data_IF_853188022663
#
_entry.id   IF_853188022663
#
_cell.length_a   1.000
_cell.length_b   1.000
_cell.length_c   1.000
_cell.angle_alpha   90.00
_cell.angle_beta   90.00
_cell.angle_gamma   90.00
#
_symmetry.space_group_name_H-M   'P 1'
#
loop_
_entity.id
_entity.type
_entity.pdbx_description
1 polymer ?
#
# COMPACT_ATOMS: atom_id res chain seq x y z
N UNK A 1 21.04 -29.72 -8.76
CA UNK A 1 21.54 -28.58 -8.96
C UNK A 1 21.16 -27.20 -8.33
N UNK A 2 21.96 -27.56 -6.68
CA UNK A 2 21.30 -26.50 -5.68
C UNK A 2 21.32 -25.39 -5.82
N UNK A 3 20.34 -24.59 -6.11
CA UNK A 3 20.16 -23.02 -5.63
C UNK A 3 19.76 -22.53 -4.50
N UNK A 4 21.26 -22.55 -3.96
CA UNK A 4 21.30 -22.53 -2.27
C UNK A 4 21.28 -20.99 -2.58
N UNK A 5 19.55 -20.76 -1.64
CA UNK A 5 19.16 -19.37 -1.44
C UNK A 5 20.30 -19.10 -0.18
N UNK A 6 21.34 -17.81 -0.33
CA UNK A 6 22.08 -17.46 0.72
C UNK A 6 21.22 -17.57 1.79
N UNK A 7 21.86 -18.20 3.10
CA UNK A 7 21.38 -18.35 4.34
C UNK A 7 20.60 -16.31 4.80
N UNK A 8 19.34 -16.33 5.37
CA UNK A 8 18.64 -15.15 5.03
C UNK A 8 19.29 -14.50 6.41
N UNK A 9 19.89 -13.18 6.26
CA UNK A 9 20.09 -12.95 7.32
C UNK A 9 19.46 -12.26 8.41
N UNK A 10 19.68 -12.52 10.02
CA UNK A 10 18.85 -12.75 10.72
C UNK A 10 18.26 -11.31 11.25
N UNK A 11 17.11 -11.11 10.48
CA UNK A 11 16.15 -9.65 10.98
C UNK A 11 16.46 -9.22 12.57
N UNK A 12 16.88 -7.81 12.53
CA UNK A 12 17.38 -7.82 14.06
C UNK A 12 16.05 -6.75 14.57
N UNK A 13 15.56 -5.82 13.73
CA UNK A 13 14.73 -4.84 13.46
C UNK A 13 13.58 -4.86 12.71
N UNK A 14 12.53 -3.65 12.82
CA UNK A 14 12.11 -3.11 11.81
C UNK A 14 11.91 -1.29 11.96
N UNK A 15 11.90 -0.59 10.73
CA UNK A 15 11.41 0.69 11.31
C UNK A 15 10.07 1.01 11.69
N UNK A 16 9.94 2.32 11.27
CA UNK A 16 8.45 2.90 11.72
C UNK A 16 7.30 2.85 10.14
N UNK A 17 8.00 2.11 9.03
CA UNK A 17 7.21 2.66 7.77
C UNK A 17 7.17 1.03 7.75
N UNK A 18 8.37 -0.84 8.55
CA UNK A 18 8.37 -1.69 8.50
C UNK A 18 9.22 -1.97 7.68
N UNK A 19 10.43 -1.41 7.43
CA UNK A 19 12.07 -1.70 6.72
C UNK A 19 12.93 -2.28 7.18
N UNK A 20 13.07 -3.75 7.23
CA UNK A 20 14.24 -4.39 7.71
C UNK A 20 15.31 -3.60 8.09
N UNK A 21 15.67 -3.96 9.14
CA UNK A 21 16.90 -3.49 9.85
C UNK A 21 18.38 -4.60 9.94
N UNK A 22 19.10 -4.99 9.13
CA UNK A 22 20.39 -5.95 9.16
C UNK A 22 20.97 -5.75 10.09
N UNK A 23 21.60 -6.13 10.74
CA UNK A 23 23.14 -6.09 11.92
C UNK A 23 24.07 -5.12 11.44
N UNK A 24 24.22 -5.15 10.03
CA UNK A 24 25.22 -4.05 9.67
C UNK A 24 24.69 -2.86 9.17
N UNK A 25 23.72 -2.35 9.30
CA UNK A 25 22.58 -1.31 9.36
C UNK A 25 22.04 -1.02 10.45
N UNK A 26 22.04 -1.29 11.72
CA UNK A 26 21.06 -1.11 13.05
C UNK A 26 22.27 0.52 13.50
N UNK A 27 23.34 0.42 13.21
CA UNK A 27 23.82 1.60 13.92
C UNK A 27 23.76 2.88 13.17
N UNK A 28 23.31 3.00 11.55
CA UNK A 28 22.51 3.96 11.13
C UNK A 28 21.29 4.28 11.36
N UNK A 29 20.79 3.08 11.99
CA UNK A 29 19.05 3.28 12.75
C UNK A 29 18.96 4.76 13.88
N UNK A 30 18.74 6.00 13.36
CA UNK A 30 18.05 6.94 14.06
C UNK A 30 16.68 6.62 14.88
N UNK A 31 17.18 6.19 16.17
CA UNK A 31 15.99 6.16 16.92
C UNK A 31 15.23 7.36 16.69
N UNK A 32 13.48 6.58 16.18
CA UNK A 32 12.28 7.77 15.94
C UNK A 32 12.57 8.56 17.38
N UNK A 33 12.71 9.88 16.63
CA UNK A 33 12.59 11.07 17.86
C UNK A 33 10.80 11.01 17.97
N UNK A 34 10.36 11.39 19.40
CA UNK A 34 9.06 11.30 19.98
C UNK A 34 8.14 12.19 18.99
N UNK A 35 7.21 12.25 18.66
CA UNK A 35 6.33 13.32 17.73
C UNK A 35 6.52 14.43 18.12
N UNK A 36 6.38 15.15 17.51
CA UNK A 36 6.42 16.71 17.91
C UNK A 36 5.40 17.54 18.19
N UNK A 37 4.34 18.24 19.02
CA UNK A 37 3.94 19.06 19.15
C UNK A 37 2.93 19.57 18.09
N UNK A 38 3.52 19.70 16.89
CA UNK A 38 2.70 20.07 15.27
C UNK A 38 2.42 18.89 15.00
N UNK A 39 2.96 18.05 14.85
CA UNK A 39 2.68 16.48 14.47
C UNK A 39 1.65 15.79 14.97
N UNK A 40 1.57 15.84 16.51
CA UNK A 40 0.83 15.65 17.14
C UNK A 40 -0.71 16.41 16.94
N UNK A 41 -0.52 17.47 16.83
CA UNK A 41 -1.72 18.77 16.50
C UNK A 41 -1.89 18.93 15.15
N UNK A 42 -1.36 17.89 13.96
CA UNK A 42 -1.85 17.81 12.44
C UNK A 42 -2.74 16.07 12.81
N UNK A 43 -2.17 15.13 13.39
CA UNK A 43 -2.90 13.80 13.36
C UNK A 43 -4.50 14.31 13.82
N UNK A 44 -4.50 14.61 15.01
CA UNK A 44 -5.53 15.03 15.83
C UNK A 44 -6.42 16.18 14.85
N UNK A 45 -5.99 16.81 13.51
CA UNK A 45 -6.80 17.80 12.72
C UNK A 45 -7.33 16.87 11.82
N UNK A 46 -6.58 15.93 11.43
CA UNK A 46 -6.82 14.95 10.53
C UNK A 46 -8.26 13.96 10.98
N UNK A 47 -7.84 13.37 12.13
CA UNK A 47 -8.76 12.63 12.78
C UNK A 47 -10.08 13.26 13.18
N UNK A 48 -10.01 14.34 13.46
CA UNK A 48 -11.55 15.27 13.93
C UNK A 48 -12.00 15.56 12.37
N UNK A 49 -11.32 15.33 10.84
CA UNK A 49 -11.69 15.75 9.58
C UNK A 49 -12.24 14.70 8.56
N UNK A 50 -11.94 13.43 9.19
CA UNK A 50 -12.27 12.17 8.98
C UNK A 50 -13.89 11.61 10.00
N UNK A 51 -13.86 12.22 11.25
CA UNK A 51 -15.07 12.19 12.06
C UNK A 51 -16.22 13.17 11.19
N UNK A 52 -15.69 13.82 10.55
CA UNK A 52 -16.71 15.00 9.87
C UNK A 52 -16.66 14.85 8.39
N UNK A 53 -16.25 14.19 7.95
CA UNK A 53 -15.73 13.88 6.59
C UNK A 53 -17.06 14.05 5.50
N UNK A 54 -18.70 13.89 5.61
CA UNK A 54 -19.47 14.18 4.93
C UNK A 54 -19.58 15.57 4.51
N UNK A 55 -18.93 16.51 5.83
CA UNK A 55 -18.80 18.09 5.72
C UNK A 55 -17.93 18.68 4.70
N UNK A 56 -16.93 17.59 4.47
CA UNK A 56 -15.78 17.76 3.42
C UNK A 56 -16.00 17.16 1.93
N UNK A 57 -16.63 16.42 1.79
CA UNK A 57 -16.97 15.74 0.73
C UNK A 57 -17.91 16.28 -0.88
N UNK A 58 -18.52 16.71 -0.03
CA UNK A 58 -19.03 17.84 -1.12
C UNK A 58 -17.88 18.24 -1.80
N UNK A 59 -18.55 18.23 -3.38
CA UNK A 59 -17.42 19.06 -4.15
C UNK A 59 -16.22 19.27 -4.14
N UNK A 60 -15.49 17.97 -3.72
CA UNK A 60 -13.95 17.67 -3.40
C UNK A 60 -13.32 18.37 -4.14
N UNK A 61 -13.42 18.49 -5.39
CA UNK A 61 -13.01 19.13 -6.78
C UNK A 61 -12.56 20.86 -6.04
N UNK A 62 -13.88 21.11 -5.81
CA UNK A 62 -14.01 22.72 -5.08
C UNK A 62 -13.75 23.05 -3.92
N UNK A 63 -13.13 22.31 -3.05
CA UNK A 63 -13.06 22.31 -1.67
C UNK A 63 -11.26 22.84 -1.78
N UNK A 64 -11.34 24.54 -1.93
CA UNK A 64 -10.25 24.81 -1.69
C UNK A 64 -9.13 24.39 0.11
N UNK A 65 -10.12 24.23 0.91
CA UNK A 65 -9.72 23.52 2.36
C UNK A 65 -9.20 22.52 2.52
N UNK A 66 -9.47 21.13 1.59
CA UNK A 66 -9.12 19.89 1.38
C UNK A 66 -8.06 19.92 1.26
N UNK A 67 -8.08 20.59 -0.44
CA UNK A 67 -7.17 20.58 -1.49
C UNK A 67 -5.94 21.42 -1.05
N UNK A 68 -5.74 22.08 -0.43
CA UNK A 68 -4.82 22.81 0.53
C UNK A 68 -4.37 21.70 1.73
N UNK A 69 -5.27 20.68 2.30
CA UNK A 69 -4.30 19.89 3.48
C UNK A 69 -4.13 18.72 2.61
N UNK A 70 -4.15 18.15 1.72
CA UNK A 70 -3.81 17.12 0.72
C UNK A 70 -2.60 17.22 0.45
N UNK A 71 -2.18 18.03 0.20
CA UNK A 71 -1.16 19.09 -0.59
C UNK A 71 -0.22 19.19 0.69
N UNK A 72 -0.30 19.48 1.75
CA UNK A 72 0.50 19.37 2.92
C UNK A 72 0.82 18.36 3.47
N UNK A 73 0.04 16.95 2.93
CA UNK A 73 0.24 15.64 3.24
C UNK A 73 -0.98 14.95 4.47
N UNK A 74 -1.14 13.95 3.91
CA UNK A 74 -2.44 13.01 4.73
C UNK A 74 -1.65 12.89 5.71
N UNK A 75 -2.16 13.10 7.65
CA UNK A 75 -1.80 12.38 8.74
C UNK A 75 -1.54 10.53 8.24
N UNK A 76 -0.52 10.11 8.98
CA UNK A 76 -0.21 8.80 8.76
C UNK A 76 -1.50 7.54 9.03
N UNK A 77 -2.17 7.99 10.10
CA UNK A 77 -3.55 7.07 10.58
C UNK A 77 -4.50 7.53 9.81
N UNK A 78 -4.59 8.52 9.37
CA UNK A 78 -5.92 9.06 8.37
C UNK A 78 -5.84 8.30 7.06
N UNK A 79 -4.64 8.17 6.40
CA UNK A 79 -4.51 7.58 4.87
C UNK A 79 -5.62 6.44 4.48
N UNK A 80 -5.49 5.51 5.35
CA UNK A 80 -6.73 4.40 5.09
C UNK A 80 -7.91 4.49 5.41
N UNK A 81 -8.13 5.77 5.96
CA UNK A 81 -9.85 6.57 5.64
C UNK A 81 -10.27 7.34 4.89
N UNK A 82 -8.72 7.99 4.65
CA UNK A 82 -9.22 9.38 3.50
C UNK A 82 -8.63 9.07 2.07
N UNK A 83 -7.82 8.08 1.60
CA UNK A 83 -7.34 8.22 0.48
C UNK A 83 -8.42 7.09 -0.63
N UNK A 84 -9.29 5.54 -0.06
CA UNK A 84 -10.57 5.66 -0.92
C UNK A 84 -11.57 6.43 -1.53
N UNK A 85 -11.55 7.43 -0.34
CA UNK A 85 -12.66 8.85 -0.62
C UNK A 85 -12.28 9.71 -1.48
N UNK A 86 -10.38 9.89 -1.93
CA UNK A 86 -10.81 10.75 -2.21
C UNK A 86 -10.38 10.67 -3.72
N UNK A 87 -10.12 9.24 -4.21
CA UNK A 87 -10.70 8.02 -5.11
C UNK A 87 -11.56 7.66 -5.82
N UNK A 88 -12.66 7.88 -4.72
CA UNK A 88 -13.89 6.83 -5.09
C UNK A 88 -13.69 5.46 -4.90
N UNK A 89 -12.97 4.92 -4.81
CA UNK A 89 -12.75 3.52 -4.38
C UNK A 89 -13.65 2.82 -3.04
N UNK A 90 -14.29 3.81 -2.19
CA UNK A 90 -15.52 3.29 -1.03
C UNK A 90 -16.55 3.57 -2.69
N UNK A 91 -17.19 4.76 -3.05
CA UNK A 91 -18.03 4.02 -4.03
C UNK A 91 -17.81 3.05 -4.96
N UNK A 92 -16.65 2.83 -5.46
CA UNK A 92 -16.57 1.40 -6.45
C UNK A 92 -17.04 0.31 -5.42
N UNK A 93 -16.81 -0.05 -4.47
CA UNK A 93 -16.87 -0.85 -3.68
C UNK A 93 -18.28 -0.85 -3.14
N UNK A 94 -19.14 -0.45 -3.12
CA UNK A 94 -20.48 -0.30 -2.80
C UNK A 94 -21.02 -0.60 -4.20
N UNK A 95 -20.94 -0.17 -5.41
CA UNK A 95 -21.36 -0.30 -6.70
C UNK A 95 -21.34 -1.92 -7.06
N UNK A 96 -19.76 -2.51 -6.99
CA UNK A 96 -19.75 -3.82 -7.21
C UNK A 96 -19.34 -4.69 -6.06
N UNK A 97 -20.48 -4.91 -5.28
CA UNK A 97 -20.20 -5.91 -3.83
C UNK A 97 -19.27 -7.52 -4.34
N UNK A 98 -18.53 -7.71 -3.94
CA UNK A 98 -17.73 -8.98 -4.31
C UNK A 98 -17.42 -9.11 -5.46
N UNK A 99 -17.30 -8.22 -6.72
CA UNK A 99 -16.18 -8.25 -7.19
C UNK A 99 -14.79 -8.60 -7.04
N UNK A 100 -14.26 -7.86 -6.27
CA UNK A 100 -13.08 -8.43 -5.90
C UNK A 100 -12.52 -9.93 -5.80
N UNK A 101 -13.38 -10.43 -4.57
CA UNK A 101 -13.50 -12.12 -4.41
C UNK A 101 -13.67 -12.97 -5.76
N UNK A 102 -14.76 -12.34 -6.61
CA UNK A 102 -15.02 -13.09 -8.11
C UNK A 102 -13.81 -13.23 -8.64
N UNK A 103 -12.86 -11.83 -8.85
CA UNK A 103 -11.89 -11.82 -10.18
C UNK A 103 -10.73 -13.07 -9.37
N UNK A 104 -10.65 -13.16 -8.12
CA UNK A 104 -9.41 -14.42 -7.74
C UNK A 104 -10.19 -15.27 -8.25
N UNK A 105 -10.98 -15.98 -7.88
CA UNK A 105 -11.20 -17.43 -8.41
C UNK A 105 -11.21 -17.79 -10.36
N UNK A 106 -10.80 -16.77 -10.96
CA UNK A 106 -10.68 -16.41 -12.42
C UNK A 106 -8.86 -16.67 -12.76
N UNK A 107 -8.86 -17.20 -13.80
CA UNK A 107 -7.87 -17.79 -13.78
C UNK A 107 -6.80 -16.44 -14.94
N UNK A 108 -5.75 -16.18 -14.85
CA UNK A 108 -4.89 -14.90 -15.70
C UNK A 108 -3.88 -15.35 -17.08
N UNK A 109 -4.27 -14.55 -18.05
CA UNK A 109 -3.73 -15.06 -18.81
C UNK A 109 -2.12 -15.05 -18.82
N UNK A 110 -1.60 -16.28 -19.75
CA UNK A 110 -0.34 -16.79 -18.90
C UNK A 110 0.92 -15.66 -18.93
N UNK A 111 0.37 -14.81 -19.99
CA UNK A 111 1.79 -14.05 -20.42
C UNK A 111 1.63 -12.98 -19.07
N UNK A 112 0.71 -12.57 -18.39
CA UNK A 112 0.44 -11.58 -17.24
C UNK A 112 0.97 -12.13 -16.15
N UNK A 113 0.45 -13.43 -16.11
CA UNK A 113 0.91 -14.38 -14.58
C UNK A 113 2.59 -14.02 -14.58
N UNK A 114 3.04 -14.98 -15.73
CA UNK A 114 4.85 -14.62 -15.82
C UNK A 114 5.45 -13.84 -15.28
N UNK A 115 4.92 -12.60 -15.76
CA UNK A 115 5.01 -11.05 -15.70
C UNK A 115 5.15 -10.53 -14.09
N UNK A 116 3.60 -11.07 -13.70
CA UNK A 116 3.46 -10.37 -12.26
C UNK A 116 4.64 -11.15 -11.46
N UNK A 117 4.71 -12.58 -11.32
CA UNK A 117 5.75 -13.63 -10.56
C UNK A 117 6.93 -12.88 -10.86
N UNK A 118 7.49 -12.41 -11.55
CA UNK A 118 8.73 -11.94 -11.69
C UNK A 118 8.81 -10.85 -10.95
N UNK A 119 7.92 -9.74 -11.05
CA UNK A 119 7.87 -8.67 -10.29
C UNK A 119 7.83 -8.45 -8.87
N UNK A 120 6.94 -9.54 -8.39
CA UNK A 120 6.92 -10.04 -7.03
C UNK A 120 7.36 -10.44 -6.36
N UNK A 121 9.22 -11.06 -6.51
CA UNK A 121 9.96 -11.43 -5.97
C UNK A 121 11.02 -10.08 -5.92
N UNK A 122 10.58 -9.07 -6.87
CA UNK A 122 11.75 -7.53 -6.82
C UNK A 122 11.26 -7.04 -5.86
N UNK A 123 9.63 -6.74 -5.77
CA UNK A 123 8.90 -5.53 -5.06
C UNK A 123 9.38 -5.42 -3.51
N UNK A 124 9.68 -4.31 -3.39
CA UNK A 124 10.03 -3.96 -1.89
C UNK A 124 10.35 -5.58 -0.91
N UNK A 125 11.53 -5.55 -1.36
CA UNK A 125 12.26 -6.98 -0.72
C UNK A 125 12.63 -6.78 0.90
N UNK A 126 12.71 -5.27 0.97
CA UNK A 126 13.44 -5.28 2.60
C UNK A 126 12.31 -4.45 3.38
N UNK A 127 10.81 -4.43 3.32
CA UNK A 127 9.63 -4.66 3.99
C UNK A 127 9.65 -5.87 4.83
N UNK A 128 9.02 -5.73 5.86
CA UNK A 128 8.68 -7.13 6.30
C UNK A 128 7.86 -7.52 5.86
N UNK A 129 6.58 -7.01 5.73
CA UNK A 129 5.01 -7.25 4.82
C UNK A 129 5.61 -8.36 3.88
N UNK A 130 7.08 -8.06 2.82
CA UNK A 130 7.07 -8.21 1.97
C UNK A 130 8.15 -9.31 1.97
N UNK A 131 8.71 -9.46 3.13
CA UNK A 131 10.13 -10.20 3.30
C UNK A 131 10.34 -11.27 3.08
N UNK A 132 9.37 -12.39 3.92
CA UNK A 132 8.84 -13.46 3.29
C UNK A 132 7.99 -13.44 2.25
N UNK A 133 7.91 -15.18 1.80
CA UNK A 133 6.71 -15.62 0.87
C UNK A 133 5.67 -15.80 2.22
N UNK A 134 4.97 -14.92 2.32
CA UNK A 134 3.50 -14.79 3.58
C UNK A 134 2.58 -14.43 3.64
N UNK A 135 1.52 -13.74 3.80
CA UNK A 135 0.51 -13.08 3.77
C UNK A 135 0.34 -11.64 2.55
N UNK A 136 2.02 -11.15 2.96
CA UNK A 136 2.03 -9.28 2.45
C UNK A 136 2.66 -9.86 0.40
N UNK A 137 2.94 -10.84 0.44
CA UNK A 137 3.45 -11.54 -1.51
C UNK A 137 1.50 -11.87 -1.96
N UNK A 138 1.09 -12.35 -1.36
CA UNK A 138 0.22 -13.48 -1.79
C UNK A 138 -1.19 -12.10 -1.62
N UNK A 139 -1.45 -10.93 -1.00
CA UNK A 139 -1.90 -9.96 -1.02
C UNK A 139 -1.73 -9.37 -2.01
N UNK A 140 -0.85 -9.19 -2.27
CA UNK A 140 0.43 -8.03 -3.46
C UNK A 140 -0.01 -9.36 -5.13
N UNK A 141 -0.10 -10.54 -4.94
CA UNK A 141 -0.75 -10.84 -5.87
C UNK A 141 -2.19 -10.94 -6.00
N UNK A 142 -2.83 -10.74 -5.44
CA UNK A 142 -4.12 -10.95 -5.90
C UNK A 142 -5.04 -9.66 -5.47
N UNK A 143 -4.29 -8.75 -5.63
CA UNK A 143 -4.56 -7.63 -5.80
C UNK A 143 -4.62 -6.98 -7.16
N UNK A 144 -3.14 -7.32 -7.38
CA UNK A 144 -2.74 -6.91 -8.72
C UNK A 144 -3.20 -8.18 -10.10
N UNK A 145 -3.46 -9.14 -9.51
CA UNK A 145 -4.28 -10.37 -10.44
C UNK A 145 -5.70 -9.76 -10.80
N UNK A 146 -6.08 -9.29 -9.84
CA UNK A 146 -7.86 -8.97 -9.75
C UNK A 146 -7.76 -7.70 -10.75
N UNK A 147 -6.57 -6.75 -10.38
CA UNK A 147 -6.88 -5.33 -11.57
C UNK A 147 -6.79 -6.21 -12.78
N UNK A 148 -5.37 -7.21 -13.08
CA UNK A 148 -5.53 -7.18 -14.37
C UNK A 148 -6.81 -8.59 -15.22
N UNK A 149 -7.74 -8.51 -14.17
CA UNK A 149 -8.87 -9.11 -15.15
C UNK A 149 -9.85 -8.51 -14.63
N UNK A 150 -9.68 -7.16 -14.12
CA UNK A 150 -11.04 -6.64 -13.60
C UNK A 150 -10.82 -5.54 -15.60
N UNK A 151 -9.60 -5.10 -15.92
CA UNK A 151 -9.20 -4.47 -17.44
C UNK A 151 -7.89 -5.30 -17.65
N UNK A 152 -8.54 -5.81 -18.68
CA UNK A 152 -7.82 -7.67 -19.37
C UNK A 152 -7.07 -6.18 -20.42
N UNK A 153 -7.44 -5.20 -21.03
CA UNK A 153 -6.84 -4.37 -22.08
C UNK A 153 -5.48 -3.84 -21.45
N UNK A 154 -5.35 -3.54 -20.35
CA UNK A 154 -4.33 -2.81 -19.59
C UNK A 154 -3.18 -3.93 -19.45
N UNK A 155 -3.91 -5.24 -18.72
CA UNK A 155 -3.71 -6.60 -18.25
C UNK A 155 -2.20 -6.29 -16.93
N UNK A 156 -1.46 -7.07 -16.99
CA UNK A 156 0.09 -6.27 -16.27
C UNK A 156 1.02 -5.63 -16.84
N UNK A 157 1.35 -4.75 -15.90
CA UNK A 157 2.59 -3.66 -16.66
C UNK A 157 3.73 -3.50 -15.48
N UNK A 158 4.85 -3.39 -15.95
CA UNK A 158 5.99 -3.09 -14.85
C UNK A 158 6.14 -2.23 -14.08
N UNK A 159 6.21 -2.09 -12.95
CA UNK A 159 5.55 -0.83 -12.01
C UNK A 159 4.66 -1.03 -11.21
N UNK A 160 3.92 -1.56 -11.70
CA UNK A 160 2.22 -1.55 -10.85
C UNK A 160 2.81 -2.57 -9.50
N UNK A 161 3.86 -3.19 -9.40
CA UNK A 161 4.09 -4.29 -8.43
C UNK A 161 4.43 -2.98 -7.07
N UNK A 162 5.25 -2.02 -7.62
CA UNK A 162 5.67 -0.96 -6.37
C UNK A 162 4.72 -0.24 -6.13
N UNK A 163 3.67 0.17 -6.77
CA UNK A 163 2.29 0.88 -6.42
C UNK A 163 1.94 -0.03 -5.55
N UNK A 164 1.28 -1.16 -5.50
CA UNK A 164 0.10 -1.74 -4.73
C UNK A 164 1.05 -2.21 -3.70
N UNK A 165 2.27 -2.71 -3.96
CA UNK A 165 3.28 -2.56 -2.43
C UNK A 165 2.97 -1.26 -1.65
N UNK A 166 3.54 -0.02 -1.84
CA UNK A 166 2.78 1.08 -1.27
C UNK A 166 1.54 1.52 -0.70
N UNK A 167 0.32 0.67 -1.21
CA UNK A 167 -0.95 1.10 -0.97
C UNK A 167 -1.45 -0.20 0.25
N UNK A 168 -0.63 -1.30 0.35
CA UNK A 168 -0.85 -2.65 0.75
C UNK A 168 -0.07 -2.32 2.37
#
# INVERSE_FOLDING_TARGET
GEDLMPEREEVVAVDRWGMVLLEDNIEKFEKTKPPTDKEIAWELKWASMVGKWDKYKERLDKNKKIKKRVRLGIADSARASIWPKLCNADVMLEKFPGLYQKLLTKKLKQGDEEQLHKDLHRTDPRNIIFYNKGLGQESLYNVLKAYCLYDPKVGYCQGMGALAGLLL
#
